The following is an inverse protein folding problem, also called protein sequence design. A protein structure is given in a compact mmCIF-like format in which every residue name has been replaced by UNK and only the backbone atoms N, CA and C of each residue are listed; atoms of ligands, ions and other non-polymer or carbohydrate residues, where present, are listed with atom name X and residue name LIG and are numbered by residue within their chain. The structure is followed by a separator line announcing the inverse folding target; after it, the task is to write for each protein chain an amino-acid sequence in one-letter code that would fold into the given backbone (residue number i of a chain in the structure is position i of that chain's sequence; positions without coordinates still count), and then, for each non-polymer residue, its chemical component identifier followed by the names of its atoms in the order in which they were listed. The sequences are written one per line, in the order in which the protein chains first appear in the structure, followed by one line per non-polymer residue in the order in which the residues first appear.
data_IF_114873093885
#
_entry.id   IF_114873093885
#
_cell.length_a   1.000
_cell.length_b   1.000
_cell.length_c   1.000
_cell.angle_alpha   90.00
_cell.angle_beta   90.00
_cell.angle_gamma   90.00
#
_symmetry.space_group_name_H-M   'P 1'
#
loop_
_entity.id
_entity.type
_entity.pdbx_description
1 polymer ?
#
# COMPACT_ATOMS: atom_id res chain seq x y z
N UNK A 1 -10.77 5.42 17.23
CA UNK A 1 -10.43 4.14 17.02
C UNK A 1 -8.92 3.77 16.17
N UNK A 2 -7.83 3.24 16.99
CA UNK A 2 -6.63 3.00 16.58
C UNK A 2 -6.78 1.90 15.27
N UNK A 3 -6.29 2.08 13.99
CA UNK A 3 -5.78 1.01 13.19
C UNK A 3 -4.27 0.53 13.41
N UNK A 4 -4.77 -1.06 13.41
CA UNK A 4 -3.41 -1.77 13.06
C UNK A 4 -3.10 -2.10 11.93
N UNK A 5 -1.06 -1.24 11.65
CA UNK A 5 -0.35 -1.24 10.22
C UNK A 5 0.39 -2.63 10.52
N UNK A 6 0.54 -3.52 9.82
CA UNK A 6 1.36 -4.58 9.54
C UNK A 6 2.21 -4.40 8.16
N UNK A 7 3.57 -4.38 8.41
CA UNK A 7 4.43 -5.09 7.37
C UNK A 7 4.33 -6.07 6.79
N UNK A 8 4.38 -6.57 5.39
CA UNK A 8 4.04 -8.16 4.71
C UNK A 8 4.69 -8.06 3.21
N UNK A 9 4.86 -9.14 2.53
CA UNK A 9 5.37 -9.04 1.59
C UNK A 9 4.85 -10.22 0.80
N UNK A 10 4.75 -9.85 -0.55
CA UNK A 10 4.14 -10.83 -1.67
C UNK A 10 5.39 -10.99 -2.81
N UNK A 11 5.35 -12.36 -3.28
CA UNK A 11 5.78 -12.34 -4.55
C UNK A 11 5.08 -12.23 -5.74
N UNK A 12 5.44 -11.70 -6.34
CA UNK A 12 5.00 -11.24 -7.94
C UNK A 12 5.12 -12.54 -8.81
N UNK A 13 4.22 -12.50 -9.95
CA UNK A 13 3.58 -13.66 -10.76
C UNK A 13 5.01 -14.17 -11.49
N UNK A 14 6.47 -13.73 -11.35
CA UNK A 14 7.35 -13.48 -11.87
C UNK A 14 8.04 -15.00 -11.20
N UNK A 15 7.80 -15.12 -10.02
CA UNK A 15 8.22 -16.28 -9.20
C UNK A 15 9.95 -15.49 -7.85
N UNK A 16 10.16 -14.60 -8.16
CA UNK A 16 11.10 -13.79 -7.92
C UNK A 16 11.27 -13.10 -7.27
N UNK A 17 10.25 -11.61 -7.90
CA UNK A 17 10.13 -10.10 -7.42
C UNK A 17 9.34 -10.46 -5.81
N UNK A 18 9.98 -9.57 -4.45
CA UNK A 18 9.32 -9.79 -3.78
C UNK A 18 9.12 -8.40 -3.29
N UNK A 19 7.69 -8.26 -3.44
CA UNK A 19 6.88 -6.80 -2.85
C UNK A 19 6.46 -6.40 -1.98
N UNK A 20 7.70 -5.65 -1.48
CA UNK A 20 7.11 -5.16 0.33
C UNK A 20 5.72 -4.49 0.32
N UNK A 21 5.16 -4.35 1.17
CA UNK A 21 3.56 -3.98 1.20
C UNK A 21 3.42 -3.73 2.95
N UNK A 22 1.96 -2.88 3.19
CA UNK A 22 1.50 -2.66 4.68
C UNK A 22 -0.30 -2.84 3.93
N UNK A 23 -0.63 -3.33 5.37
CA UNK A 23 -1.77 -4.18 5.88
C UNK A 23 -2.39 -3.24 6.91
N UNK A 24 -3.28 -2.11 6.20
CA UNK A 24 -4.22 -1.05 7.48
C UNK A 24 -5.35 -1.93 7.95
N UNK A 25 -5.89 -2.61 8.99
CA UNK A 25 -7.13 -2.77 9.05
C UNK A 25 -7.33 -2.64 10.59
N UNK A 26 -9.11 -2.53 10.69
CA UNK A 26 -9.65 -1.79 11.56
C UNK A 26 -9.37 -2.98 13.12
N UNK A 27 -9.91 -2.17 14.34
CA UNK A 27 -9.45 -2.73 15.24
C UNK A 27 -11.04 -3.48 15.30
N UNK A 28 -10.88 -5.23 15.37
CA UNK A 28 -11.79 -5.93 15.88
C UNK A 28 -12.18 -7.16 14.75
N UNK A 29 -12.35 -8.30 15.45
CA UNK A 29 -12.63 -8.69 14.01
C UNK A 29 -13.92 -9.33 13.50
N UNK A 30 -14.34 -9.64 11.94
CA UNK A 30 -15.49 -9.88 11.43
C UNK A 30 -14.96 -9.16 9.67
N UNK A 31 -15.63 -9.30 8.84
CA UNK A 31 -16.03 -9.22 7.45
C UNK A 31 -15.96 -7.28 7.72
N UNK A 32 -14.56 -7.31 6.97
CA UNK A 32 -14.79 -5.84 6.47
C UNK A 32 -14.36 -5.08 5.17
N UNK A 33 -14.79 -4.32 4.28
CA UNK A 33 -14.99 -4.23 2.86
C UNK A 33 -13.40 -3.99 2.40
N UNK A 34 -12.74 -4.29 1.56
CA UNK A 34 -11.38 -4.24 1.10
C UNK A 34 -11.27 -3.38 0.29
N UNK A 35 -10.15 -2.00 0.63
CA UNK A 35 -9.37 -1.10 -0.37
C UNK A 35 -8.10 -1.95 -0.97
N UNK A 36 -7.59 -1.86 -2.41
CA UNK A 36 -6.86 -2.06 -2.57
C UNK A 36 -5.67 -0.56 -3.10
N UNK A 37 -5.13 -0.07 -2.53
CA UNK A 37 -3.69 1.22 -2.97
C UNK A 37 -3.06 0.87 -3.98
N UNK A 38 -2.99 1.16 -5.00
CA UNK A 38 -1.95 0.87 -6.42
C UNK A 38 -1.46 2.16 -6.23
N UNK A 39 -0.38 2.02 -6.52
CA UNK A 39 1.14 3.54 -6.39
C UNK A 39 1.85 2.93 -7.48
N UNK A 40 2.04 4.16 -8.65
CA UNK A 40 3.12 4.15 -9.64
C UNK A 40 4.38 4.74 -9.53
N UNK A 41 4.33 5.70 -8.71
CA UNK A 41 5.72 6.51 -8.43
C UNK A 41 5.77 6.66 -6.77
N UNK A 42 7.02 6.80 -6.39
CA UNK A 42 7.50 6.49 -4.83
C UNK A 42 6.84 4.78 -4.43
N UNK A 43 7.84 4.44 -3.28
CA UNK A 43 7.44 3.55 -2.19
C UNK A 43 6.25 3.83 -1.43
N UNK A 44 5.71 3.22 -0.49
CA UNK A 44 4.71 3.29 0.35
C UNK A 44 5.02 4.67 1.44
N UNK A 45 6.35 5.29 1.82
CA UNK A 45 6.78 5.94 2.73
C UNK A 45 6.02 7.27 2.24
N UNK A 46 5.16 7.57 1.80
CA UNK A 46 5.02 9.32 1.20
C UNK A 46 3.89 9.77 1.97
N UNK A 47 3.16 8.97 2.87
CA UNK A 47 1.93 9.35 3.22
C UNK A 47 0.79 8.65 3.04
N UNK A 48 1.00 7.40 1.88
CA UNK A 48 -0.21 6.34 2.02
C UNK A 48 -0.21 5.17 3.02
N UNK A 49 0.65 4.92 3.99
CA UNK A 49 0.30 4.13 4.88
C UNK A 49 -0.49 4.96 6.08
N UNK A 50 -0.41 6.39 6.16
CA UNK A 50 -1.56 7.00 7.07
C UNK A 50 -2.89 7.13 6.43
N UNK A 51 -2.64 7.31 4.98
CA UNK A 51 -4.14 7.34 4.30
C UNK A 51 -4.77 5.59 4.42
N UNK A 52 -4.50 4.59 4.52
CA UNK A 52 -4.36 3.33 4.83
C UNK A 52 -4.58 3.01 6.09
N UNK A 53 -4.43 3.88 7.53
CA UNK A 53 -4.58 3.30 8.27
C UNK A 53 -5.72 4.68 8.43
N UNK A 54 -5.95 5.65 7.84
CA UNK A 54 -7.15 6.44 8.17
C UNK A 54 -8.64 5.70 7.40
N UNK A 55 -8.18 5.04 6.33
CA UNK A 55 -9.44 4.05 5.71
C UNK A 55 -9.63 2.90 6.80
N UNK A 56 -8.52 2.51 7.72
CA UNK A 56 -8.91 1.13 8.52
C UNK A 56 -9.68 1.59 9.56
N UNK A 57 -9.56 3.08 10.36
CA UNK A 57 -10.02 3.70 11.64
C UNK A 57 -11.62 3.42 10.98
N UNK A 58 -11.93 4.25 9.62
CA UNK A 58 -13.21 4.01 9.13
C UNK A 58 -14.24 2.69 8.76
N UNK A 59 -13.26 1.63 9.09
CA UNK A 59 -14.07 0.33 8.88
C UNK A 59 -13.48 -0.45 7.53
N UNK A 60 -12.48 0.17 7.13
CA UNK A 60 -11.88 -0.64 5.74
C UNK A 60 -10.67 -1.70 5.86
N UNK A 61 -10.65 -2.95 5.65
CA UNK A 61 -9.04 -3.56 5.09
C UNK A 61 -8.17 -2.86 4.09
N UNK A 62 -7.49 -2.22 4.21
CA UNK A 62 -6.87 -1.16 2.99
C UNK A 62 -5.34 -2.38 3.23
N UNK A 63 -4.99 -2.82 2.01
CA UNK A 63 -3.78 -3.22 1.47
C UNK A 63 -3.40 -2.23 0.58
N UNK A 64 -2.21 -1.47 1.30
CA UNK A 64 -1.03 -0.46 0.33
C UNK A 64 0.06 -1.57 -0.30
N UNK A 65 -0.37 -1.65 -2.09
CA UNK A 65 0.82 -2.07 -3.03
C UNK A 65 1.92 -1.64 -2.76
N UNK A 66 3.11 -1.45 -2.35
CA UNK A 66 3.98 -1.20 -2.43
C UNK A 66 5.29 -1.53 -3.76
N UNK A 67 4.44 -1.97 -4.86
CA UNK A 67 4.98 -2.46 -6.26
C UNK A 67 5.87 -0.62 -6.60
N UNK A 68 6.75 -0.47 -7.18
CA UNK A 68 7.69 0.46 -7.37
C UNK A 68 8.17 0.31 -8.64
N UNK A 69 7.73 1.12 -9.72
CA UNK A 69 8.24 1.33 -11.51
C UNK A 69 9.36 1.85 -11.00
N UNK A 70 9.51 2.99 -10.44
CA UNK A 70 10.35 3.93 -10.49
C UNK A 70 11.30 4.48 -9.01
N UNK A 71 12.30 4.60 -9.14
CA UNK A 71 12.84 5.11 -8.05
C UNK A 71 12.48 5.90 -7.00
N UNK A 72 13.32 6.28 -6.16
CA UNK A 72 12.71 6.67 -4.97
C UNK A 72 12.46 8.34 -5.61
N UNK A 73 13.29 8.94 -6.36
CA UNK A 73 13.23 10.10 -6.90
C UNK A 73 13.13 10.12 -8.54
N UNK A 74 12.13 9.63 -9.51
CA UNK A 74 11.78 10.00 -10.22
C UNK A 74 12.69 11.13 -10.63
N UNK A 75 12.46 11.56 -12.22
CA UNK A 75 13.12 12.85 -12.34
C UNK A 75 11.64 13.51 -13.08
N UNK A 76 11.03 14.50 -12.58
CA UNK A 76 10.00 15.49 -13.18
C UNK A 76 9.18 15.58 -14.45
N UNK A 77 10.08 14.83 -15.75
CA UNK A 77 9.97 14.50 -17.09
C UNK A 77 9.33 14.21 -17.31
N UNK A 78 8.42 14.78 -18.12
CA UNK A 78 7.57 13.56 -19.27
C UNK A 78 7.26 12.48 -19.85
N UNK A 79 6.58 11.67 -19.61
CA UNK A 79 6.67 10.33 -19.70
C UNK A 79 6.30 9.84 -21.01
N UNK A 80 5.88 10.92 -21.93
CA UNK A 80 5.21 10.40 -23.38
C UNK A 80 5.70 10.74 -24.07
N UNK A 81 5.81 10.69 -25.30
CA UNK A 81 6.55 10.78 -26.70
C UNK A 81 5.34 11.59 -27.28
#
# INVERSE_FOLDING_TARGET
MTARLESMSYTSRDGATTIPSYLASPNGDGPHPAVLILRGVAGPDDGYTEIACRLAEWGYVTLLHGWKVRGTDPPDAPVYD
#
